data_IF_388110007779
#
_entry.id   IF_388110007779
#
_cell.length_a   1.000
_cell.length_b   1.000
_cell.length_c   1.000
_cell.angle_alpha   90.00
_cell.angle_beta   90.00
_cell.angle_gamma   90.00
#
_symmetry.space_group_name_H-M   'P 1'
#
loop_
_entity.id
_entity.type
_entity.pdbx_description
1 polymer ?
#
# COMPACT_ATOMS: atom_id res chain seq x y z
N UNK A 1 0.02 -28.88 20.09
CA UNK A 1 -1.33 -29.20 20.10
C UNK A 1 -2.44 -28.45 19.35
N UNK A 2 -2.68 -27.45 19.61
CA UNK A 2 -3.29 -26.12 18.75
C UNK A 2 -2.95 -26.16 17.31
N UNK A 3 -1.72 -25.99 17.24
CA UNK A 3 -1.25 -25.21 15.91
C UNK A 3 -0.99 -27.04 14.97
N UNK A 4 -1.36 -28.22 16.12
CA UNK A 4 -1.14 -29.38 15.15
C UNK A 4 -2.35 -30.10 14.33
N UNK A 5 -3.45 -29.56 15.30
CA UNK A 5 -4.87 -29.83 14.69
C UNK A 5 -5.62 -28.95 13.50
N UNK A 6 -4.67 -27.75 13.58
CA UNK A 6 -4.81 -26.30 12.67
C UNK A 6 -4.10 -27.08 11.48
N UNK A 7 -3.18 -27.60 11.34
CA UNK A 7 -2.43 -28.17 10.17
C UNK A 7 -2.91 -29.11 9.21
N UNK A 8 -3.76 -29.90 10.55
CA UNK A 8 -4.75 -31.42 9.85
C UNK A 8 -6.05 -31.06 9.75
N UNK A 9 -6.60 -29.41 9.77
CA UNK A 9 -7.44 -29.46 8.99
C UNK A 9 -7.41 -28.63 8.19
N UNK A 10 -6.87 -28.11 7.74
CA UNK A 10 -6.29 -26.90 6.65
C UNK A 10 -6.62 -27.07 5.32
N UNK A 11 -6.77 -28.41 5.13
CA UNK A 11 -8.11 -28.89 3.66
C UNK A 11 -9.02 -28.61 4.04
N UNK A 12 -9.57 -28.55 4.97
CA UNK A 12 -11.14 -28.39 5.29
C UNK A 12 -11.51 -26.66 4.98
N UNK A 13 -10.22 -25.46 4.87
CA UNK A 13 -10.69 -24.45 5.15
C UNK A 13 -11.15 -24.14 4.18
N UNK A 14 -11.30 -22.99 3.77
CA UNK A 14 -11.80 -21.81 2.49
C UNK A 14 -10.66 -21.30 1.76
N UNK A 15 -10.50 -20.57 1.15
CA UNK A 15 -9.40 -19.67 0.64
C UNK A 15 -8.94 -18.16 1.66
N UNK A 16 -10.26 -17.89 1.95
CA UNK A 16 -10.25 -16.96 2.58
C UNK A 16 -9.84 -17.16 4.21
N UNK A 17 -10.15 -18.28 4.96
CA UNK A 17 -9.92 -18.89 6.34
C UNK A 17 -8.28 -18.93 6.46
N UNK A 18 -7.98 -19.33 5.37
CA UNK A 18 -6.36 -19.73 5.31
C UNK A 18 -5.73 -18.17 5.07
N UNK A 19 -6.25 -17.52 4.39
CA UNK A 19 -5.43 -16.33 4.42
C UNK A 19 -5.54 -15.31 5.66
N UNK A 20 -6.91 -15.65 6.03
CA UNK A 20 -6.41 -15.10 7.83
C UNK A 20 -5.67 -15.38 8.80
N UNK A 21 -5.87 -16.81 8.42
CA UNK A 21 -4.43 -17.69 9.72
C UNK A 21 -3.26 -17.25 8.70
N UNK A 22 -2.94 -16.97 7.89
CA UNK A 22 -1.62 -16.06 7.45
C UNK A 22 -1.56 -14.56 8.35
N UNK A 23 -2.73 -14.18 7.98
CA UNK A 23 -2.16 -12.97 8.64
C UNK A 23 -2.35 -13.41 10.17
N UNK A 24 -2.77 -13.90 11.16
CA UNK A 24 -3.10 -13.74 12.79
C UNK A 24 -1.45 -14.98 12.72
N UNK A 25 -1.07 -15.51 11.94
CA UNK A 25 0.42 -15.88 12.54
C UNK A 25 1.46 -15.68 11.97
N UNK A 26 1.35 -14.07 11.16
CA UNK A 26 2.00 -13.32 10.85
C UNK A 26 2.05 -12.36 12.00
N UNK A 27 1.29 -12.12 12.95
CA UNK A 27 0.63 -11.45 13.59
C UNK A 27 1.72 -11.94 15.10
N UNK A 28 1.39 -13.46 15.55
CA UNK A 28 1.98 -13.51 16.24
C UNK A 28 3.22 -14.27 16.36
N UNK A 29 3.89 -14.06 14.95
CA UNK A 29 5.62 -14.08 14.76
C UNK A 29 5.58 -15.41 14.70
N UNK A 30 5.16 -16.01 14.19
CA UNK A 30 5.07 -17.68 13.89
C UNK A 30 5.76 -18.08 12.98
N UNK A 31 7.16 -18.69 13.09
CA UNK A 31 7.94 -19.09 11.82
C UNK A 31 7.63 -20.55 11.67
N UNK A 32 7.41 -21.46 12.09
CA UNK A 32 7.44 -22.79 11.64
C UNK A 32 7.38 -23.26 10.00
N UNK A 33 8.46 -23.25 9.77
CA UNK A 33 8.92 -23.63 8.01
C UNK A 33 7.84 -24.40 7.78
N UNK A 34 7.68 -26.12 7.94
CA UNK A 34 7.04 -26.93 7.71
C UNK A 34 5.44 -26.61 8.26
N UNK A 35 4.72 -25.76 8.35
CA UNK A 35 3.97 -25.28 8.21
C UNK A 35 3.27 -24.32 7.55
N UNK A 36 4.19 -23.65 7.42
CA UNK A 36 4.26 -22.25 5.89
C UNK A 36 4.38 -23.08 4.59
N UNK A 37 4.60 -24.34 4.44
CA UNK A 37 5.48 -25.31 3.49
C UNK A 37 3.63 -25.73 3.38
N UNK A 38 3.02 -26.35 4.14
CA UNK A 38 1.28 -26.63 3.60
C UNK A 38 0.63 -25.56 3.46
N UNK A 39 0.58 -24.23 3.97
CA UNK A 39 -0.28 -23.22 3.36
C UNK A 39 0.30 -22.78 2.19
N UNK A 40 1.62 -22.74 1.50
CA UNK A 40 1.80 -22.66 0.45
C UNK A 40 1.59 -23.47 -0.93
N UNK A 41 0.82 -24.82 -0.17
CA UNK A 41 0.63 -25.86 -0.88
C UNK A 41 -0.83 -25.82 -1.27
N UNK A 42 -1.31 -25.52 -0.21
CA UNK A 42 -2.75 -25.07 -0.30
C UNK A 42 -3.27 -23.57 -1.12
N UNK A 43 -2.75 -22.95 -1.13
CA UNK A 43 -2.76 -21.92 -1.42
C UNK A 43 -2.43 -21.84 -3.25
N UNK A 44 -1.59 -22.24 -3.55
CA UNK A 44 -1.23 -22.55 -4.75
C UNK A 44 -2.68 -23.83 -5.82
N UNK A 45 -2.92 -24.58 -5.04
CA UNK A 45 -4.07 -25.68 -5.22
C UNK A 45 -5.37 -24.90 -5.71
N UNK A 46 -5.67 -23.70 -4.46
CA UNK A 46 -6.44 -22.58 -4.21
C UNK A 46 -6.37 -21.48 -5.51
N UNK A 47 -5.16 -21.37 -6.30
CA UNK A 47 -4.69 -19.97 -6.67
C UNK A 47 -5.76 -19.03 -6.87
N UNK A 48 -6.49 -19.68 -8.23
CA UNK A 48 -8.12 -19.67 -9.04
C UNK A 48 -8.78 -18.85 -8.12
N UNK A 49 -9.08 -18.95 -6.40
CA UNK A 49 -9.99 -18.45 -5.71
C UNK A 49 -10.08 -16.83 -5.11
N UNK A 50 -8.18 -16.51 -5.10
CA UNK A 50 -8.15 -15.59 -4.72
C UNK A 50 -7.96 -14.25 -5.59
N UNK A 51 -8.63 -13.46 -5.45
CA UNK A 51 -8.75 -11.76 -6.01
C UNK A 51 -6.97 -11.28 -5.57
N UNK A 52 -6.53 -10.26 -7.13
CA UNK A 52 -5.48 -9.76 -6.98
C UNK A 52 -4.89 -9.09 -5.38
N UNK A 53 -6.10 -8.23 -4.91
CA UNK A 53 -5.92 -7.92 -3.48
C UNK A 53 -5.17 -8.81 -2.53
N UNK A 54 -6.28 -10.19 -2.54
CA UNK A 54 -5.41 -10.79 -1.97
C UNK A 54 -4.18 -11.70 -2.13
N UNK A 55 -4.14 -12.14 -3.64
CA UNK A 55 -2.50 -12.05 -4.08
C UNK A 55 -1.39 -11.01 -3.44
N UNK A 56 -1.80 -10.02 -3.88
CA UNK A 56 -0.91 -8.81 -3.24
C UNK A 56 -0.84 -9.04 -1.85
N UNK A 57 -1.77 -9.32 -1.02
CA UNK A 57 -1.54 -9.89 0.91
C UNK A 57 -1.01 -10.73 0.81
N UNK A 58 -1.01 -11.77 0.02
CA UNK A 58 -0.22 -13.05 0.36
C UNK A 58 1.45 -12.63 0.14
N UNK A 59 1.69 -11.91 -1.06
CA UNK A 59 2.86 -11.78 -1.23
C UNK A 59 3.64 -10.76 -0.40
N UNK A 60 2.93 -10.13 0.53
CA UNK A 60 3.41 -9.23 1.66
C UNK A 60 3.14 -9.72 2.89
N UNK A 61 2.92 -11.25 3.35
CA UNK A 61 2.89 -11.57 4.20
C UNK A 61 4.75 -13.07 4.13
N UNK A 62 4.26 -12.99 2.97
CA UNK A 62 5.40 -13.82 2.76
C UNK A 62 6.86 -13.16 2.83
N UNK A 63 6.70 -11.86 1.87
CA UNK A 63 8.03 -11.06 1.76
C UNK A 63 8.36 -9.85 2.70
N UNK A 64 9.06 -9.85 3.73
CA UNK A 64 8.83 -9.25 4.76
C UNK A 64 8.88 -7.36 3.95
N UNK A 65 8.21 -6.47 4.53
CA UNK A 65 9.01 -4.79 4.29
C UNK A 65 9.89 -4.88 4.43
N UNK A 66 10.82 -4.61 3.18
CA UNK A 66 12.61 -4.03 3.74
C UNK A 66 12.24 -2.44 3.70
N UNK A 67 11.92 -2.14 5.21
CA UNK A 67 11.89 -0.54 5.45
C UNK A 67 13.52 -0.12 5.30
N UNK A 68 13.62 0.70 4.41
CA UNK A 68 15.17 1.42 4.20
C UNK A 68 15.03 2.07 6.03
N UNK A 69 15.08 1.21 6.79
CA UNK A 69 15.38 1.56 8.14
C UNK A 69 17.02 2.14 8.54
N UNK A 70 17.48 3.14 7.63
CA UNK A 70 19.01 3.76 7.97
C UNK A 70 18.80 4.59 9.73
N UNK A 71 18.19 4.49 10.29
CA UNK A 71 18.09 4.79 11.80
C UNK A 71 19.20 3.68 12.66
N UNK A 72 19.98 4.23 12.99
CA UNK A 72 21.23 4.02 13.59
C UNK A 72 21.26 3.32 15.37
N UNK A 73 19.83 2.29 15.40
CA UNK A 73 20.45 1.42 16.71
C UNK A 73 21.07 0.24 16.24
N UNK A 74 21.96 0.08 16.55
CA UNK A 74 22.13 -1.90 16.25
C UNK A 74 21.67 -2.72 17.53
N UNK A 75 21.24 -2.64 18.13
CA UNK A 75 20.67 -3.56 19.02
C UNK A 75 18.87 -4.03 18.12
N UNK A 76 18.31 -2.88 17.72
CA UNK A 76 17.01 -2.96 17.27
C UNK A 76 16.87 -3.35 15.95
N UNK A 77 18.34 -3.32 15.05
CA UNK A 77 18.95 -4.03 13.68
C UNK A 77 19.00 -5.23 13.75
N UNK A 78 19.63 -5.77 14.76
CA UNK A 78 19.78 -7.33 15.06
C UNK A 78 18.51 -8.53 15.04
N UNK A 79 17.51 -8.24 15.53
CA UNK A 79 16.69 -8.57 15.98
C UNK A 79 15.54 -8.24 14.49
N UNK A 80 15.51 -6.78 13.92
CA UNK A 80 14.84 -6.98 12.43
C UNK A 80 15.93 -8.00 11.68
N UNK A 81 16.57 -8.44 11.88
CA UNK A 81 17.66 -8.62 10.42
C UNK A 81 17.13 -9.98 10.88
N UNK A 82 16.86 -10.79 12.19
CA UNK A 82 16.51 -12.01 12.16
C UNK A 82 15.33 -12.52 11.97
N UNK A 83 14.35 -10.98 12.31
CA UNK A 83 12.70 -11.62 11.59
C UNK A 83 12.57 -12.05 10.39
N UNK A 84 13.64 -10.75 9.26
CA UNK A 84 13.92 -10.85 7.88
C UNK A 84 14.07 -11.84 7.70
N UNK A 85 15.06 -12.56 7.73
CA UNK A 85 15.43 -13.80 7.51
C UNK A 85 15.07 -15.05 7.82
N UNK A 86 14.45 -14.24 8.63
CA UNK A 86 12.83 -16.33 8.84
C UNK A 86 11.86 -15.99 8.26
N UNK A 87 11.88 -14.44 7.94
CA UNK A 87 10.54 -14.64 7.16
C UNK A 87 10.85 -14.51 5.34
N UNK A 88 12.09 -14.22 5.07
CA UNK A 88 12.50 -14.22 3.96
C UNK A 88 13.08 -16.16 3.27
N UNK A 89 12.55 -16.88 4.63
CA UNK A 89 12.81 -18.30 4.35
C UNK A 89 11.26 -19.07 4.23
N UNK A 90 10.40 -18.35 4.58
CA UNK A 90 8.68 -18.37 4.84
C UNK A 90 8.31 -19.32 3.15
N UNK A 91 9.28 -19.06 1.54
CA UNK A 91 8.86 -19.36 0.47
C UNK A 91 9.85 -19.38 -0.63
N UNK A 92 9.65 -20.15 -0.97
CA UNK A 92 10.80 -20.10 -2.58
C UNK A 92 9.91 -19.30 -3.57
N UNK A 93 11.40 -19.44 -4.29
CA UNK A 93 10.74 -18.61 -5.37
C UNK A 93 10.10 -18.94 -6.59
N UNK A 94 10.35 -19.60 -6.63
CA UNK A 94 8.97 -20.73 -7.91
C UNK A 94 7.53 -20.51 -7.17
N UNK A 95 7.21 -20.59 -5.78
CA UNK A 95 5.96 -20.28 -5.33
C UNK A 95 5.21 -19.17 -5.66
N UNK A 96 6.85 -17.89 -5.24
CA UNK A 96 6.19 -16.14 -5.43
C UNK A 96 5.61 -16.35 -7.04
N UNK A 97 6.89 -16.83 -7.86
CA UNK A 97 6.69 -16.54 -9.50
C UNK A 97 5.71 -16.84 -9.82
N UNK A 98 4.89 -18.29 -9.31
CA UNK A 98 3.41 -18.32 -9.87
C UNK A 98 2.58 -17.82 -9.25
N UNK A 99 2.44 -16.79 -8.10
CA UNK A 99 1.59 -15.53 -7.72
C UNK A 99 1.39 -14.58 -9.22
N UNK A 100 2.82 -14.23 -9.05
CA UNK A 100 3.32 -12.64 -10.19
C UNK A 100 2.62 -13.45 -11.05
N UNK A 101 2.82 -14.34 -12.17
CA UNK A 101 2.20 -15.05 -13.30
C UNK A 101 0.77 -14.94 -13.39
N UNK A 102 0.18 -14.77 -12.39
CA UNK A 102 -1.44 -14.36 -12.10
C UNK A 102 -2.15 -13.19 -11.76
N UNK A 103 -0.94 -12.00 -11.75
CA UNK A 103 -1.34 -10.93 -11.04
C UNK A 103 -1.66 -10.05 -12.45
N UNK A 104 -1.40 -9.80 -13.66
CA UNK A 104 -1.58 -9.57 -14.56
C UNK A 104 -3.29 -9.16 -15.08
N UNK A 105 -3.62 -10.38 -14.83
CA UNK A 105 -5.24 -10.23 -14.79
C UNK A 105 -5.82 -9.31 -13.99
N UNK A 106 -5.39 -8.95 -12.70
CA UNK A 106 -5.57 -7.95 -11.65
C UNK A 106 -4.84 -6.82 -11.36
N UNK A 107 -4.22 -6.31 -12.00
CA UNK A 107 -3.13 -4.97 -12.17
C UNK A 107 -3.98 -3.96 -12.14
N UNK A 108 -4.78 -3.62 -13.28
CA UNK A 108 -5.81 -3.14 -13.24
C UNK A 108 -6.35 -2.52 -12.32
N UNK A 109 -7.04 -3.04 -11.75
CA UNK A 109 -7.59 -2.94 -9.96
C UNK A 109 -6.97 -2.32 -8.90
N UNK A 110 -5.66 -2.29 -8.74
CA UNK A 110 -4.94 -2.46 -7.85
C UNK A 110 -4.78 -0.19 -7.56
N UNK A 111 -4.81 -0.21 -6.76
CA UNK A 111 -4.64 1.06 -6.44
C UNK A 111 -2.64 1.32 -6.27
N UNK A 112 -2.55 2.39 -6.21
CA UNK A 112 -1.10 2.90 -6.47
C UNK A 112 -0.45 2.24 -5.21
N UNK A 113 -0.90 2.05 -4.30
CA UNK A 113 -0.29 2.02 -2.74
C UNK A 113 -0.38 0.33 -3.14
N UNK A 114 -0.96 -0.30 -3.55
CA UNK A 114 -0.65 -2.07 -3.78
C UNK A 114 0.15 -2.00 -5.01
N UNK A 115 0.17 -1.46 -5.88
CA UNK A 115 1.13 -1.28 -7.31
C UNK A 115 2.46 -1.05 -6.74
N UNK A 116 2.42 -0.37 -6.24
CA UNK A 116 3.81 0.39 -5.48
C UNK A 116 4.36 -0.80 -4.71
N UNK A 117 3.81 -1.11 -3.97
CA UNK A 117 4.08 -2.63 -3.19
C UNK A 117 4.38 -3.99 -3.79
N UNK A 118 3.78 -4.28 -4.93
CA UNK A 118 3.94 -5.12 -5.77
C UNK A 118 5.24 -4.66 -6.17
N UNK A 119 5.60 -4.17 -7.10
CA UNK A 119 6.98 -3.70 -7.61
C UNK A 119 7.83 -4.03 -6.73
N UNK A 120 8.08 -3.36 -5.56
CA UNK A 120 8.92 -3.46 -4.24
C UNK A 120 9.40 -5.10 -3.92
N UNK A 121 8.24 -5.61 -4.06
CA UNK A 121 8.19 -7.06 -3.51
C UNK A 121 8.85 -7.97 -5.15
N UNK A 122 8.45 -7.26 -6.13
CA UNK A 122 8.88 -7.54 -7.44
C UNK A 122 10.68 -7.86 -7.66
N UNK A 123 11.07 -6.50 -7.21
CA UNK A 123 12.24 -6.14 -7.22
C UNK A 123 13.21 -6.78 -6.11
N UNK A 124 12.81 -6.78 -5.01
CA UNK A 124 13.31 -7.58 -3.87
C UNK A 124 13.98 -8.62 -4.23
N UNK A 125 13.08 -9.50 -4.55
CA UNK A 125 12.79 -10.95 -4.45
C UNK A 125 13.47 -11.59 -6.07
N UNK A 126 13.50 -10.32 -6.78
CA UNK A 126 14.25 -11.43 -8.50
C UNK A 126 12.97 -11.48 -9.12
N UNK A 127 11.72 -11.31 -8.84
CA UNK A 127 10.17 -11.60 -9.65
C UNK A 127 10.04 -11.18 -10.50
N UNK A 128 9.43 -11.69 -11.45
CA UNK A 128 8.60 -11.23 -12.61
C UNK A 128 9.62 -10.71 -13.92
N UNK A 129 9.31 -11.24 -14.73
CA UNK A 129 10.20 -11.25 -16.19
C UNK A 129 10.04 -9.87 -16.81
N UNK A 130 10.76 -9.18 -17.73
CA UNK A 130 10.72 -7.45 -18.32
C UNK A 130 9.62 -7.35 -19.27
N UNK A 131 8.72 -8.12 -19.49
CA UNK A 131 7.63 -8.52 -20.29
C UNK A 131 6.21 -7.64 -19.22
N UNK A 132 6.64 -8.63 -17.63
CA UNK A 132 5.54 -8.55 -16.67
C UNK A 132 5.96 -6.96 -16.27
N UNK A 133 7.21 -6.15 -16.03
CA UNK A 133 7.31 -4.94 -15.73
C UNK A 133 7.07 -4.24 -16.79
N UNK A 134 7.57 -4.10 -18.15
CA UNK A 134 7.05 -3.02 -18.90
C UNK A 134 5.81 -3.13 -19.58
N UNK A 135 5.18 -4.33 -19.65
CA UNK A 135 4.06 -4.41 -20.44
C UNK A 135 2.24 -4.37 -19.73
N UNK A 136 2.67 -4.28 -18.09
CA UNK A 136 1.72 -4.75 -17.09
C UNK A 136 2.68 -3.52 -16.02
N UNK A 137 3.35 -3.33 -15.30
CA UNK A 137 3.08 -2.85 -13.97
C UNK A 137 3.88 -1.44 -14.33
N UNK A 138 4.65 -1.23 -15.18
CA UNK A 138 4.77 0.42 -15.13
C UNK A 138 3.76 0.95 -16.05
N UNK A 139 3.12 0.50 -17.15
CA UNK A 139 2.07 0.51 -17.83
C UNK A 139 1.18 1.05 -16.83
N UNK A 140 0.66 0.36 -15.62
CA UNK A 140 -0.67 0.94 -15.17
C UNK A 140 -0.07 1.95 -14.09
N UNK A 141 1.27 1.99 -13.82
CA UNK A 141 2.26 3.38 -13.00
C UNK A 141 1.82 4.52 -13.88
N UNK A 142 2.10 4.76 -14.93
CA UNK A 142 2.00 5.19 -16.09
C UNK A 142 0.22 5.88 -15.74
N UNK A 143 -0.44 5.21 -15.96
CA UNK A 143 -1.98 5.47 -16.05
C UNK A 143 -2.29 6.12 -14.72
N UNK A 144 -1.56 5.63 -13.47
CA UNK A 144 -2.41 6.12 -12.58
C UNK A 144 -1.46 6.79 -11.37
N UNK A 145 -0.09 7.17 -12.23
CA UNK A 145 0.58 7.92 -11.68
C UNK A 145 0.02 9.76 -11.12
N UNK A 146 -1.19 10.02 -11.45
CA UNK A 146 -1.66 11.12 -10.90
C UNK A 146 -2.87 10.89 -9.30
N UNK A 147 -2.83 9.63 -9.29
CA UNK A 147 -3.53 9.31 -8.08
C UNK A 147 -2.25 8.90 -6.72
N UNK A 148 -0.93 9.06 -7.15
CA UNK A 148 0.00 8.61 -6.22
C UNK A 148 -0.03 9.74 -5.11
N UNK A 149 0.22 9.20 -4.13
CA UNK A 149 0.81 10.13 -3.05
C UNK A 149 2.59 10.35 -3.50
N UNK A 150 2.63 11.16 -2.68
CA UNK A 150 4.13 11.72 -2.32
C UNK A 150 4.96 10.74 -1.83
N UNK A 151 4.64 9.54 -0.55
CA UNK A 151 5.23 8.12 -0.18
C UNK A 151 5.54 7.10 -1.33
N UNK A 152 4.28 6.95 -2.05
CA UNK A 152 4.10 5.98 -3.32
C UNK A 152 5.43 6.52 -4.77
N UNK A 153 4.99 7.61 -4.77
CA UNK A 153 6.22 8.56 -5.77
C UNK A 153 7.40 7.94 -5.31
N UNK A 154 7.79 8.63 -4.44
CA UNK A 154 9.09 7.98 -4.03
C UNK A 154 9.27 6.84 -4.19
N UNK A 155 8.76 6.00 -3.48
CA UNK A 155 9.55 4.47 -3.66
C UNK A 155 9.11 3.71 -4.98
N UNK A 156 8.53 4.31 -5.81
CA UNK A 156 8.62 3.98 -6.85
C UNK A 156 9.46 4.51 -8.21
N UNK A 157 10.10 5.95 -7.86
CA UNK A 157 11.35 5.89 -8.11
C UNK A 157 12.40 4.94 -8.30
N UNK A 158 12.77 4.51 -6.59
CA UNK A 158 13.32 3.57 -6.08
C UNK A 158 13.26 2.38 -7.16
N UNK A 159 11.90 1.80 -7.04
CA UNK A 159 11.87 0.47 -7.91
C UNK A 159 12.68 0.57 -9.12
N UNK A 160 11.89 2.21 -9.93
CA UNK A 160 12.61 1.84 -11.54
C UNK A 160 13.64 2.08 -11.59
N UNK A 161 14.50 2.92 -10.56
CA UNK A 161 16.01 3.08 -10.41
C UNK A 161 16.81 1.55 -10.45
N UNK A 162 16.27 0.72 -9.58
CA UNK A 162 16.90 -0.29 -8.88
C UNK A 162 16.39 -1.41 -10.77
N UNK A 163 15.41 -1.59 -11.17
CA UNK A 163 15.64 -2.27 -12.48
C UNK A 163 16.10 -1.22 -13.58
N UNK A 164 16.69 0.18 -13.35
CA UNK A 164 17.63 0.67 -14.07
C UNK A 164 16.52 0.83 -15.76
N UNK A 165 15.63 1.57 -14.94
CA UNK A 165 14.21 1.26 -16.40
C UNK A 165 14.42 2.51 -17.02
N UNK A 166 15.18 2.76 -18.34
CA UNK A 166 15.98 4.04 -18.19
C UNK A 166 15.53 4.17 -20.16
N UNK A 167 14.35 3.05 -20.78
CA UNK A 167 14.51 3.00 -22.38
C UNK A 167 13.12 3.62 -22.65
N UNK A 168 12.33 4.31 -22.12
CA UNK A 168 10.91 4.82 -22.46
C UNK A 168 11.22 6.49 -22.13
N UNK A 169 11.83 7.22 -22.97
CA UNK A 169 12.07 8.64 -22.50
C UNK A 169 10.49 9.38 -22.97
N UNK A 170 9.49 8.84 -22.94
CA UNK A 170 8.17 9.20 -22.93
C UNK A 170 7.07 9.09 -21.51
N UNK A 171 7.79 8.22 -21.00
CA UNK A 171 6.94 7.70 -19.64
C UNK A 171 7.75 8.70 -18.51
N UNK A 172 9.13 8.91 -18.42
CA UNK A 172 10.19 9.79 -17.85
C UNK A 172 9.24 11.20 -17.86
N UNK A 173 9.31 11.82 -19.54
CA UNK A 173 9.52 13.43 -19.38
C UNK A 173 7.69 14.15 -19.65
N UNK A 174 6.70 12.48 -19.28
CA UNK A 174 5.30 13.03 -19.69
C UNK A 174 4.77 13.12 -18.72
N UNK A 175 5.26 11.73 -17.60
CA UNK A 175 4.35 11.30 -16.66
C UNK A 175 4.98 11.23 -15.50
N UNK A 176 5.99 10.98 -15.49
CA UNK A 176 6.95 10.38 -13.89
C UNK A 176 7.30 11.69 -13.57
N UNK A 177 8.42 12.53 -14.42
CA UNK A 177 9.05 14.30 -13.91
C UNK A 177 7.95 15.16 -13.81
N UNK A 178 7.42 15.25 -15.02
CA UNK A 178 5.84 16.40 -14.58
C UNK A 178 4.82 15.74 -13.03
N UNK A 179 4.66 14.93 -12.82
CA UNK A 179 4.22 14.66 -11.68
C UNK A 179 4.47 15.76 -10.18
N UNK A 180 6.14 15.55 -10.23
CA UNK A 180 6.88 16.73 -9.17
C UNK A 180 6.09 18.06 -8.74
N UNK A 181 6.12 18.49 -10.15
CA UNK A 181 5.07 20.15 -10.07
C UNK A 181 4.00 20.06 -9.63
N UNK A 182 3.05 19.08 -9.70
CA UNK A 182 1.84 18.84 -9.01
C UNK A 182 1.45 18.78 -7.77
N UNK A 183 2.24 18.37 -6.85
CA UNK A 183 2.51 18.04 -5.70
C UNK A 183 2.40 19.12 -4.56
N UNK A 184 1.77 19.38 -3.58
CA UNK A 184 2.00 20.39 -2.41
C UNK A 184 2.61 19.80 -1.55
N UNK A 185 4.35 20.07 -1.53
CA UNK A 185 5.44 19.77 -1.24
C UNK A 185 5.51 20.72 0.02
N UNK A 186 5.85 19.99 1.28
CA UNK A 186 6.64 20.43 2.07
C UNK A 186 7.80 20.45 2.46
N UNK A 187 8.66 20.93 3.26
CA UNK A 187 9.95 20.65 3.20
C UNK A 187 10.51 19.19 3.60
N UNK A 188 9.47 18.09 4.63
CA UNK A 188 10.05 16.86 4.37
C UNK A 188 10.06 16.30 3.45
N UNK A 189 8.68 16.29 2.51
CA UNK A 189 8.02 15.85 1.44
C UNK A 189 9.63 16.20 0.32
N UNK A 190 9.75 17.53 0.21
CA UNK A 190 10.91 18.11 -0.85
C UNK A 190 12.17 17.22 -0.36
N UNK A 191 12.48 17.14 0.58
CA UNK A 191 13.95 16.08 0.89
C UNK A 191 13.27 15.03 0.67
N UNK A 192 12.10 14.55 0.95
CA UNK A 192 12.37 12.75 0.04
C UNK A 192 12.33 12.71 -1.16
N UNK A 193 11.51 13.46 -1.89
CA UNK A 193 11.64 13.41 -3.44
C UNK A 193 13.12 13.54 -3.75
N UNK A 194 13.66 14.86 -3.02
CA UNK A 194 15.62 15.01 -3.66
C UNK A 194 16.15 13.61 -3.68
N UNK A 195 16.09 13.17 -2.34
CA UNK A 195 16.80 11.92 -1.70
C UNK A 195 16.27 10.48 -3.15
N UNK A 196 15.00 10.91 -3.24
CA UNK A 196 14.46 9.80 -4.60
C UNK A 196 15.08 10.21 -5.97
N UNK A 197 15.06 11.33 -6.68
CA UNK A 197 15.49 11.19 -7.79
C UNK A 197 17.31 11.54 -7.58
N UNK A 198 18.04 11.60 -6.51
CA UNK A 198 19.24 11.49 -6.78
C UNK A 198 19.77 10.14 -6.56
N UNK A 199 19.22 9.30 -5.88
CA UNK A 199 18.91 7.55 -5.78
C UNK A 199 18.90 7.21 -7.21
N UNK A 200 17.95 7.80 -7.81
CA UNK A 200 17.69 7.63 -9.30
C UNK A 200 18.47 7.68 -10.07
N UNK A 201 19.13 8.63 -9.70
CA UNK A 201 20.03 9.40 -10.93
C UNK A 201 21.29 9.03 -10.37
N UNK A 202 21.85 8.08 -9.43
CA UNK A 202 23.21 7.13 -9.22
C UNK A 202 22.50 5.84 -9.75
N UNK A 203 21.71 5.64 -9.83
CA UNK A 203 21.35 4.09 -10.77
C UNK A 203 21.22 4.15 -12.04
N UNK A 204 20.65 4.96 -12.41
CA UNK A 204 20.27 5.27 -14.17
C UNK A 204 21.02 6.76 -14.40
N UNK A 205 22.33 6.68 -14.84
CA UNK A 205 23.12 7.46 -15.42
C UNK A 205 23.05 7.91 -16.46
N UNK A 206 22.85 7.51 -17.50
CA UNK A 206 21.55 7.87 -18.54
C UNK A 206 20.61 9.00 -18.68
N UNK A 207 19.81 8.70 -17.48
CA UNK A 207 18.87 9.00 -16.91
C UNK A 207 18.87 10.58 -17.23
N UNK A 208 18.42 12.02 -17.80
CA UNK A 208 18.36 13.24 -17.52
C UNK A 208 17.49 13.75 -16.37
N UNK A 209 17.81 13.73 -15.15
CA UNK A 209 17.23 14.04 -13.57
C UNK A 209 17.45 15.32 -13.40
N UNK A 210 17.87 16.36 -14.51
CA UNK A 210 19.10 17.65 -14.18
C UNK A 210 17.98 18.86 -13.60
N UNK A 211 16.62 18.80 -14.52
CA UNK A 211 15.94 19.54 -13.87
C UNK A 211 14.95 19.33 -12.89
N UNK A 212 14.31 18.08 -13.02
CA UNK A 212 13.67 17.72 -11.95
C UNK A 212 14.33 17.99 -10.43
N UNK A 213 15.70 17.52 -10.12
CA UNK A 213 16.17 17.99 -9.32
C UNK A 213 16.72 19.37 -8.92
N UNK A 214 17.60 19.98 -9.86
CA UNK A 214 17.34 21.58 -9.69
C UNK A 214 16.07 22.31 -9.72
N UNK A 215 15.24 21.99 -9.57
CA UNK A 215 13.58 22.58 -9.35
C UNK A 215 13.34 22.20 -7.33
N UNK A 216 13.45 20.61 -7.16
CA UNK A 216 13.53 20.31 -5.83
C UNK A 216 14.27 21.34 -4.59
N UNK A 217 15.85 21.56 -5.43
CA UNK A 217 16.74 22.13 -4.69
C UNK A 217 16.41 23.76 -4.31
N UNK A 218 15.91 23.78 -5.71
CA UNK A 218 15.80 25.70 -5.64
C UNK A 218 14.57 25.38 -4.22
N UNK A 219 13.53 25.00 -4.50
CA UNK A 219 12.41 24.41 -3.41
C UNK A 219 12.75 24.46 -1.55
N UNK A 220 13.97 23.60 -1.52
CA UNK A 220 14.24 23.16 -0.52
C UNK A 220 15.40 24.81 0.08
N UNK A 221 15.91 25.14 -0.67
CA UNK A 221 16.77 26.56 -0.36
C UNK A 221 15.65 27.71 0.23
N UNK A 222 13.82 27.88 -0.71
CA UNK A 222 13.29 28.43 -0.04
C UNK A 222 12.85 27.99 1.55
N UNK A 223 12.69 26.98 1.24
CA UNK A 223 12.30 26.34 2.67
C UNK A 223 13.28 26.79 4.07
N UNK A 224 15.08 26.71 3.70
CA UNK A 224 15.59 26.92 4.61
C UNK A 224 15.45 28.56 4.83
N UNK A 225 15.13 29.43 3.76
CA UNK A 225 15.14 31.12 3.51
C UNK A 225 13.95 31.36 5.29
N UNK A 226 12.51 30.44 4.83
CA UNK A 226 11.68 30.57 5.69
C UNK A 226 12.05 30.48 6.80
N UNK A 227 12.20 29.43 7.43
CA UNK A 227 13.05 28.67 8.44
C UNK A 227 13.57 29.49 9.42
N UNK A 228 15.02 29.98 8.71
CA UNK A 228 16.04 31.21 8.95
C UNK A 228 14.84 32.41 9.21
N UNK A 229 13.88 32.96 8.80
CA UNK A 229 13.67 34.19 8.89
C UNK A 229 12.02 34.30 9.86
N UNK A 230 11.91 33.24 10.20
CA UNK A 230 11.08 33.05 11.60
C UNK A 230 12.08 33.15 12.95
N UNK A 231 12.99 32.88 12.48
CA UNK A 231 14.23 33.12 13.69
C UNK A 231 15.07 34.75 13.42
N UNK A 232 14.41 35.21 12.81
CA UNK A 232 15.12 36.70 12.40
C UNK A 232 14.15 37.68 13.48
N UNK A 233 14.87 38.75 14.02
CA UNK A 233 14.28 39.55 14.33
C UNK A 233 13.63 40.67 13.22
N UNK A 234 12.35 41.49 13.82
CA UNK A 234 11.41 42.35 12.96
C UNK A 234 12.57 43.19 12.16
N UNK A 235 13.63 43.76 12.50
CA UNK A 235 14.36 45.03 11.79
C UNK A 235 15.38 44.08 10.80
N UNK A 236 15.52 42.12 11.15
CA UNK A 236 16.64 41.69 9.82
C UNK A 236 15.58 41.24 8.72
N UNK A 237 14.11 40.61 9.30
CA UNK A 237 13.09 40.35 8.40
C UNK A 237 12.41 41.57 7.88
N UNK A 238 12.81 43.38 8.23
CA UNK A 238 12.10 44.23 7.08
C UNK A 238 13.28 44.37 6.35
N UNK A 239 15.03 43.92 6.44
CA UNK A 239 15.93 44.00 5.31
C UNK A 239 15.83 43.49 4.21
N UNK A 240 15.23 41.92 4.06
CA UNK A 240 14.88 40.93 3.72
C UNK A 240 14.02 40.82 3.00
N UNK A 241 13.08 42.05 3.11
CA UNK A 241 11.55 42.27 2.71
C UNK A 241 12.11 43.25 1.09
N UNK A 242 13.23 44.03 1.16
CA UNK A 242 13.58 44.55 -0.24
C UNK A 242 14.40 43.81 -1.46
N UNK A 243 14.90 42.20 -0.72
CA UNK A 243 15.70 41.87 -1.87
C UNK A 243 15.07 40.80 -2.74
N UNK A 244 13.84 40.44 -2.62
CA UNK A 244 13.07 39.34 -3.33
C UNK A 244 11.77 39.46 -3.41
N UNK A 245 10.66 40.22 -4.29
CA UNK A 245 9.94 39.66 -4.44
C UNK A 245 9.90 38.02 -4.79
N UNK A 246 9.07 37.24 -3.71
CA UNK A 246 9.13 35.76 -3.87
C UNK A 246 8.32 35.76 -5.62
N UNK A 247 9.20 35.15 -6.57
CA UNK A 247 8.57 34.55 -7.99
C UNK A 247 7.82 34.51 -7.81
N UNK A 248 6.60 35.78 -8.79
CA UNK A 248 5.17 35.42 -9.30
C UNK A 248 5.27 34.07 -10.08
N UNK A 249 6.15 33.34 -10.30
CA UNK A 249 6.64 32.07 -10.85
C UNK A 249 5.83 30.99 -10.81
N UNK A 250 5.14 31.21 -9.16
CA UNK A 250 4.80 30.02 -8.56
C UNK A 250 3.10 29.99 -8.65
N UNK A 251 2.45 31.79 -9.20
CA UNK A 251 1.07 32.25 -9.13
C UNK A 251 0.88 32.47 -10.89
N UNK A 252 2.14 32.73 -12.00
CA UNK A 252 1.84 32.76 -13.18
C UNK A 252 1.74 31.36 -14.15
N UNK A 253 3.07 30.71 -14.05
CA UNK A 253 2.97 29.93 -15.34
C UNK A 253 1.75 28.97 -15.02
N UNK A 254 0.79 29.32 -14.56
CA UNK A 254 -0.68 28.69 -14.66
C UNK A 254 -1.47 29.74 -16.06
N UNK A 255 -1.35 30.85 -16.20
CA UNK A 255 -1.93 31.72 -16.77
C UNK A 255 -1.71 32.20 -18.44
N UNK A 256 -1.34 31.12 -19.41
CA UNK A 256 -1.21 30.46 -21.00
C UNK A 256 -1.59 29.01 -20.70
N UNK A 257 -2.45 28.41 -20.50
CA UNK A 257 -3.49 27.99 -21.11
C UNK A 257 -5.27 28.22 -20.96
N UNK A 258 -6.08 28.50 -22.18
CA UNK A 258 -7.14 28.50 -22.13
C UNK A 258 -8.11 27.09 -21.06
N UNK A 259 -7.42 26.88 -20.23
CA UNK A 259 -8.01 25.33 -19.39
C UNK A 259 -7.90 26.20 -18.15
N UNK A 260 -7.73 26.97 -17.51
CA UNK A 260 -7.66 27.03 -16.03
C UNK A 260 -9.20 26.91 -15.73
N UNK A 261 -10.38 27.38 -16.76
CA UNK A 261 -11.77 26.82 -15.78
C UNK A 261 -11.99 25.83 -16.47
N UNK A 262 -11.47 24.75 -17.20
CA UNK A 262 -11.76 23.25 -17.66
C UNK A 262 -10.77 22.52 -16.15
N UNK A 263 -9.73 23.20 -15.64
CA UNK A 263 -8.97 22.85 -14.37
C UNK A 263 -9.71 22.61 -13.37
N UNK A 264 -10.05 24.20 -13.23
CA UNK A 264 -11.22 24.32 -11.63
C UNK A 264 -12.17 23.64 -11.70
N UNK A 265 -12.82 23.41 -13.05
CA UNK A 265 -13.99 22.63 -13.11
C UNK A 265 -13.98 21.25 -13.06
N UNK A 266 -12.48 20.71 -13.64
CA UNK A 266 -12.60 19.38 -13.41
C UNK A 266 -11.92 19.00 -11.78
N UNK A 267 -11.48 19.64 -11.28
CA UNK A 267 -10.64 19.73 -9.71
C UNK A 267 -12.03 19.95 -8.97
N UNK A 268 -12.92 20.65 -9.25
CA UNK A 268 -13.86 20.60 -8.41
C UNK A 268 -14.50 19.13 -8.40
N UNK A 269 -14.85 18.90 -9.96
CA UNK A 269 -15.33 17.68 -10.57
C UNK A 269 -14.77 16.91 -9.24
N UNK A 270 -13.49 16.55 -9.50
CA UNK A 270 -12.60 15.21 -8.61
C UNK A 270 -12.78 15.62 -7.36
N UNK A 271 -12.92 16.48 -6.98
CA UNK A 271 -13.69 16.87 -5.30
C UNK A 271 -14.73 16.42 -5.02
N UNK A 272 -15.31 16.44 -5.41
CA UNK A 272 -17.56 15.99 -5.71
C UNK A 272 -16.59 14.58 -5.47
N UNK A 273 -16.31 14.28 -6.86
CA UNK A 273 -16.09 12.60 -6.82
C UNK A 273 -15.57 12.19 -5.61
N UNK A 274 -14.51 12.58 -5.37
CA UNK A 274 -13.54 11.75 -3.53
C UNK A 274 -14.75 12.58 -2.53
N UNK A 275 -15.93 13.23 -2.54
CA UNK A 275 -16.75 13.66 -1.31
C UNK A 275 -17.52 12.30 -1.69
N UNK A 276 -18.43 12.12 -2.92
CA UNK A 276 -19.25 11.31 -2.99
C UNK A 276 -18.43 9.55 -2.35
N UNK A 277 -17.78 9.47 -3.45
CA UNK A 277 -16.82 7.93 -2.82
C UNK A 277 -16.45 7.62 -1.23
N UNK A 278 -16.39 8.46 -0.89
CA UNK A 278 -16.21 8.83 0.87
C UNK A 278 -17.62 8.52 0.88
N UNK A 279 -18.50 9.16 0.70
CA UNK A 279 -19.62 8.96 1.39
C UNK A 279 -20.33 7.66 0.81
N UNK A 280 -20.05 6.90 0.13
CA UNK A 280 -20.60 5.51 -0.33
C UNK A 280 -20.15 4.90 0.12
N UNK A 281 -18.20 4.87 0.35
CA UNK A 281 -17.88 3.96 1.29
C UNK A 281 -17.95 4.26 2.98
N UNK A 282 -18.59 5.21 3.35
CA UNK A 282 -19.17 5.05 4.96
C UNK A 282 -20.87 4.49 5.14
N UNK A 283 -21.12 4.93 3.53
CA UNK A 283 -22.50 4.17 3.65
C UNK A 283 -22.56 2.47 3.66
N UNK A 284 -22.03 1.82 2.95
CA UNK A 284 -21.07 0.43 2.78
C UNK A 284 -20.81 0.18 4.17
N UNK A 285 -19.97 0.71 4.46
CA UNK A 285 -19.71 0.37 6.40
C UNK A 285 -20.88 0.15 6.68
N UNK A 286 -21.94 1.17 6.63
CA UNK A 286 -22.91 1.58 7.35
C UNK A 286 -23.97 0.28 7.27
N UNK A 287 -23.93 -0.36 6.04
CA UNK A 287 -24.76 -1.16 5.80
C UNK A 287 -23.91 -2.65 6.25
N UNK A 288 -22.96 -3.02 6.29
CA UNK A 288 -22.36 -4.03 6.79
C UNK A 288 -22.47 -4.01 7.87
N UNK A 289 -22.21 -3.22 8.82
CA UNK A 289 -22.41 -2.89 10.06
C UNK A 289 -23.59 -3.07 10.49
N UNK A 290 -24.83 -2.74 10.35
CA UNK A 290 -25.92 -3.48 10.44
C UNK A 290 -26.54 -4.79 9.74
N UNK A 291 -26.00 -5.05 8.78
CA UNK A 291 -26.09 -6.57 8.59
C UNK A 291 -25.45 -7.36 9.52
N UNK A 292 -24.27 -7.58 9.91
CA UNK A 292 -23.93 -8.07 10.87
C UNK A 292 -24.79 -8.01 12.25
N UNK A 293 -25.42 -6.88 12.49
CA UNK A 293 -25.76 -6.68 13.49
C UNK A 293 -27.19 -7.42 13.31
N UNK A 294 -28.15 -7.23 12.56
CA UNK A 294 -29.08 -8.33 12.27
C UNK A 294 -28.66 -9.85 12.01
N UNK A 295 -27.43 -10.25 11.48
CA UNK A 295 -26.83 -11.47 12.02
C UNK A 295 -26.79 -11.85 13.60
N UNK A 296 -26.41 -11.23 13.94
CA UNK A 296 -25.97 -11.55 15.71
C UNK A 296 -27.13 -11.64 16.53
N UNK A 297 -28.29 -10.88 16.08
CA UNK A 297 -29.72 -10.68 16.63
C UNK A 297 -30.09 -12.24 16.43
N UNK A 298 -30.30 -12.41 15.32
CA UNK A 298 -31.00 -14.01 14.28
C UNK A 298 -30.27 -15.00 15.18
N UNK A 299 -29.07 -14.48 15.41
CA UNK A 299 -27.90 -16.03 16.25
C UNK A 299 -28.83 -16.18 17.67
N UNK A 300 -28.65 -14.94 18.84
CA UNK A 300 -29.61 -14.68 19.51
C UNK A 300 -30.88 -15.70 19.85
N UNK A 301 -31.36 -15.04 19.10
CA UNK A 301 -33.05 -15.12 18.80
C UNK A 301 -33.26 -17.04 18.97
N UNK A 302 -32.22 -17.38 18.29
CA UNK A 302 -32.55 -18.87 17.54
C UNK A 302 -31.99 -19.48 18.78
N UNK A 303 -30.76 -18.95 19.63
CA UNK A 303 -29.89 -19.29 21.03
C UNK A 303 -31.08 -19.67 22.19
N UNK A 304 -31.89 -18.71 22.84
CA UNK A 304 -33.18 -18.25 23.50
C UNK A 304 -34.09 -19.22 22.98
N UNK A 305 -34.54 -19.78 21.40
CA UNK A 305 -35.13 -20.39 21.13
C UNK A 305 -35.23 -22.25 21.08
N UNK A 306 -33.84 -22.48 21.42
CA UNK A 306 -33.52 -23.52 21.73
C UNK A 306 -33.47 -23.91 23.37
N UNK A 307 -32.96 -22.96 24.65
CA UNK A 307 -32.98 -22.78 25.47
C UNK A 307 -34.43 -22.90 26.25
N UNK A 308 -35.39 -22.18 25.42
CA UNK A 308 -36.85 -22.05 25.94
C UNK A 308 -37.53 -23.66 25.49
N UNK A 309 -37.16 -24.52 24.39
CA UNK A 309 -37.08 -25.73 24.09
C UNK A 309 -36.68 -26.75 25.18
N UNK A 310 -35.26 -26.82 25.71
CA UNK A 310 -34.88 -27.24 26.96
C UNK A 310 -35.78 -27.56 28.12
N UNK A 311 -36.15 -26.44 28.01
CA UNK A 311 -36.80 -25.87 29.89
C UNK A 311 -38.10 -26.75 29.27
N UNK A 312 -38.93 -26.63 28.14
CA UNK A 312 -40.08 -27.37 27.91
C UNK A 312 -39.86 -28.78 28.23
N UNK A 313 -38.68 -29.24 28.17
CA UNK A 313 -38.76 -30.87 27.70
C UNK A 313 -38.67 -31.44 29.34
N UNK A 314 -37.31 -30.77 29.70
CA UNK A 314 -37.20 -30.55 31.14
C UNK A 314 -38.54 -30.60 32.32
N UNK A 315 -39.31 -29.83 31.90
CA UNK A 315 -40.91 -29.28 32.44
C UNK A 315 -41.97 -30.97 32.57
N UNK A 316 -42.02 -31.09 31.08
CA UNK A 316 -42.47 -32.44 30.34
C UNK A 316 -42.28 -33.65 31.17
N UNK A 317 -40.73 -33.68 31.35
CA UNK A 317 -40.07 -34.92 32.04
C UNK A 317 -40.50 -35.18 33.45
N UNK A 318 -40.16 -34.23 33.87
CA UNK A 318 -40.91 -34.30 35.95
C UNK A 318 -42.11 -34.36 35.89
N UNK A 319 -43.40 -34.29 34.81
CA UNK A 319 -44.27 -34.73 35.17
C UNK A 319 -44.78 -36.36 34.86
N UNK A 320 -44.03 -36.76 34.52
CA UNK A 320 -44.24 -38.43 34.46
C UNK A 320 -43.89 -39.08 35.88
N UNK A 321 -43.47 -38.64 36.58
CA UNK A 321 -42.62 -38.96 37.63
C UNK A 321 -43.65 -39.20 39.18
N UNK A 322 -44.30 -38.14 38.80
CA UNK A 322 -45.26 -36.94 40.11
C UNK A 322 -46.53 -38.06 40.02
N UNK A 323 -47.13 -39.22 39.20
CA UNK A 323 -47.85 -40.18 38.84
C UNK A 323 -47.50 -41.46 39.31
N UNK A 324 -46.86 -42.08 40.56
CA UNK A 324 -47.57 -43.57 40.94
C UNK A 324 -47.91 -43.04 43.02
#
# INVERSE_FOLDING_TARGET
MAFDEVKRRIGQFNSQHVLQLCIALDNLNYNNVDFWDEIQVYIMKHLHKYNGKELVRILDLLVPNVEDDLDDDDVVYLHKEIEKKQKLERSEREFLQRIINIIPIHVKDFYPSRLTRLAEVCVQRELGDDRFYKEFLFFYVEKKIKMFSIDNYCRILRVLGTKQYTDDIIFWNSFIFPRIYLFPLNKSDAHQVWESLVALKMKCQDLDCTIPINYIESLLKKFELIDGYEQLTPEQQNKIKDVGELPIGVKKTIMHTNSLDMSKKAMQEAQQQLISESQHEQRLSKEQDEEYLKKKEKREQRRLKREQRKRNQEERGNVLYDSD
#
